data_IF_818928614495
#
_entry.id   IF_818928614495
#
_cell.length_a   1.000
_cell.length_b   1.000
_cell.length_c   1.000
_cell.angle_alpha   90.00
_cell.angle_beta   90.00
_cell.angle_gamma   90.00
#
_symmetry.space_group_name_H-M   'P 1'
#
loop_
_entity.id
_entity.type
_entity.pdbx_description
1 polymer ?
#
# COMPACT_ATOMS: atom_id res chain seq x y z
N UNK A 1 4.00 9.04 30.20
CA UNK A 1 5.02 9.79 29.39
C UNK A 1 5.46 8.18 28.57
N UNK A 2 4.94 7.70 27.46
CA UNK A 2 5.63 6.73 26.35
C UNK A 2 6.35 7.40 25.30
N UNK A 3 7.88 6.84 25.28
CA UNK A 3 8.48 7.53 24.18
C UNK A 3 8.11 6.91 22.97
N UNK A 4 7.83 7.40 21.65
CA UNK A 4 7.07 7.14 20.77
C UNK A 4 8.28 7.16 19.92
N UNK A 5 8.73 5.92 19.02
CA UNK A 5 10.02 5.96 18.58
C UNK A 5 9.60 6.00 16.89
N UNK A 6 9.41 6.92 15.80
CA UNK A 6 8.99 7.20 14.61
C UNK A 6 10.64 7.23 13.17
N UNK A 7 10.19 6.26 12.82
CA UNK A 7 11.61 5.62 11.72
C UNK A 7 11.38 6.32 10.43
N UNK A 8 10.15 6.67 10.02
CA UNK A 8 9.69 6.70 8.33
C UNK A 8 8.61 8.13 8.68
N UNK A 9 8.62 8.89 7.88
CA UNK A 9 7.87 9.83 7.57
C UNK A 9 6.36 10.03 7.46
N UNK A 10 5.71 10.83 8.11
CA UNK A 10 4.54 10.06 8.24
C UNK A 10 3.39 11.81 8.62
N UNK A 11 2.66 11.84 8.51
CA UNK A 11 1.68 13.28 8.64
C UNK A 11 2.16 13.83 9.53
N UNK A 12 2.31 15.33 9.83
CA UNK A 12 2.46 15.54 10.61
C UNK A 12 1.56 15.93 11.84
N UNK A 13 0.28 16.01 10.97
CA UNK A 13 -1.00 16.10 12.05
C UNK A 13 -0.89 14.67 13.13
N UNK A 14 -0.83 13.22 12.76
CA UNK A 14 -0.23 12.37 13.68
C UNK A 14 0.86 12.41 14.55
N UNK A 15 1.92 12.94 14.50
CA UNK A 15 3.12 13.79 15.17
C UNK A 15 2.45 14.27 16.13
N UNK A 16 1.71 15.35 15.95
CA UNK A 16 0.98 16.16 17.37
C UNK A 16 -0.03 15.74 17.57
N UNK A 17 -1.04 14.65 17.22
CA UNK A 17 -1.53 14.38 18.09
C UNK A 17 -1.17 13.54 19.51
N UNK A 18 0.00 12.96 19.00
CA UNK A 18 1.08 12.05 19.83
C UNK A 18 1.59 12.39 20.95
N UNK A 19 2.24 14.06 20.68
CA UNK A 19 2.63 15.13 21.52
C UNK A 19 1.47 15.54 22.06
N UNK A 20 0.37 16.13 21.57
CA UNK A 20 -1.05 16.49 22.38
C UNK A 20 -1.41 15.58 23.44
N UNK A 21 -1.38 14.18 23.02
CA UNK A 21 -1.43 13.31 24.38
C UNK A 21 -0.30 13.06 25.25
N UNK A 22 0.61 14.14 25.16
CA UNK A 22 1.79 13.80 26.60
C UNK A 22 2.83 13.07 26.23
N UNK A 23 2.72 12.45 25.06
CA UNK A 23 4.10 11.26 24.76
C UNK A 23 5.62 11.77 24.11
N UNK A 24 6.18 11.49 24.23
CA UNK A 24 7.52 11.99 23.97
C UNK A 24 7.95 11.15 22.55
N UNK A 25 7.90 12.29 21.29
CA UNK A 25 8.14 11.17 19.80
C UNK A 25 9.51 12.37 19.54
N UNK A 26 10.02 10.68 19.33
CA UNK A 26 11.48 10.51 18.76
C UNK A 26 11.52 10.10 17.44
N UNK A 27 12.33 11.46 16.42
CA UNK A 27 12.22 11.09 14.97
C UNK A 27 13.59 10.83 14.53
N UNK A 28 13.43 9.80 14.09
CA UNK A 28 14.98 8.91 13.51
C UNK A 28 14.37 8.11 11.98
N UNK A 29 15.11 9.15 11.35
CA UNK A 29 14.87 8.63 9.69
C UNK A 29 16.31 8.14 9.48
N UNK A 30 15.50 7.24 8.01
CA UNK A 30 16.88 6.82 7.60
C UNK A 30 18.01 5.52 8.01
N UNK A 31 17.82 5.40 9.17
CA UNK A 31 18.20 3.96 10.33
C UNK A 31 18.37 2.81 9.05
N UNK A 32 19.72 2.64 9.47
CA UNK A 32 20.32 1.01 9.01
C UNK A 32 19.88 -0.10 10.01
N UNK A 33 19.84 -0.95 10.19
CA UNK A 33 19.39 -2.28 10.95
C UNK A 33 20.00 -2.06 12.41
N UNK A 34 20.95 -1.97 11.82
CA UNK A 34 22.34 -1.58 13.15
C UNK A 34 21.89 -0.51 14.10
N UNK A 35 21.69 0.54 13.58
CA UNK A 35 21.19 1.65 14.34
C UNK A 35 20.10 1.52 14.73
N UNK A 36 18.90 0.91 14.01
CA UNK A 36 18.06 0.67 14.28
C UNK A 36 17.66 -0.26 16.20
N UNK A 37 18.13 -1.31 15.87
CA UNK A 37 18.57 -2.14 17.38
C UNK A 37 19.04 -1.30 18.58
N UNK A 38 20.03 -0.37 18.57
CA UNK A 38 20.48 1.23 18.99
C UNK A 38 19.35 1.64 19.78
N UNK A 39 18.29 2.37 18.95
CA UNK A 39 17.53 3.60 19.11
C UNK A 39 16.19 3.13 19.38
N UNK A 40 15.96 1.40 18.86
CA UNK A 40 14.68 1.16 19.78
C UNK A 40 14.86 0.54 21.32
N UNK A 41 15.75 0.99 21.41
CA UNK A 41 16.19 0.19 23.07
C UNK A 41 15.05 1.24 23.89
N UNK A 42 14.57 1.10 25.08
CA UNK A 42 13.58 2.54 25.96
C UNK A 42 12.31 2.65 24.94
N UNK A 43 12.12 2.23 23.32
CA UNK A 43 10.68 2.85 22.91
C UNK A 43 9.68 1.83 23.93
N UNK A 44 8.51 2.82 24.10
CA UNK A 44 7.12 1.85 24.32
C UNK A 44 6.60 1.52 23.28
N UNK A 45 6.97 2.44 21.90
CA UNK A 45 6.21 2.76 20.81
C UNK A 45 6.69 2.93 19.45
N UNK A 46 6.72 2.20 18.29
CA UNK A 46 7.28 2.13 17.38
C UNK A 46 6.66 2.32 16.25
N UNK A 47 6.57 3.30 15.47
CA UNK A 47 5.87 3.74 14.06
C UNK A 47 6.82 3.93 13.11
N UNK A 48 6.34 3.33 12.32
CA UNK A 48 6.63 2.50 10.44
C UNK A 48 6.31 2.63 9.47
N UNK A 49 6.92 2.77 8.48
CA UNK A 49 5.73 2.33 6.94
C UNK A 49 6.75 1.09 6.12
N UNK A 50 6.68 1.54 5.48
CA UNK A 50 7.32 0.30 4.39
C UNK A 50 8.80 -0.22 4.31
N UNK A 51 9.46 0.88 4.90
CA UNK A 51 10.92 0.67 4.39
C UNK A 51 11.68 -0.30 6.02
N UNK A 52 10.93 0.71 7.06
CA UNK A 52 11.58 -0.27 8.04
C UNK A 52 11.38 -2.01 8.17
N UNK A 53 12.01 -2.41 8.62
CA UNK A 53 11.69 -4.30 9.04
C UNK A 53 12.31 -4.41 10.81
N UNK A 54 11.42 -4.56 11.20
CA UNK A 54 10.84 -4.99 12.68
C UNK A 54 11.18 -6.64 13.11
N UNK A 55 12.08 -6.91 12.51
CA UNK A 55 12.61 -8.11 12.81
C UNK A 55 12.56 -9.01 14.40
N UNK A 56 12.86 -10.08 14.08
CA UNK A 56 12.93 -11.00 15.81
C UNK A 56 14.14 -10.07 16.34
N UNK A 57 15.63 -10.05 15.69
CA UNK A 57 16.29 -9.26 16.71
C UNK A 57 15.78 -7.47 16.71
N UNK A 58 15.19 -6.78 16.31
CA UNK A 58 14.79 -5.67 16.49
C UNK A 58 13.61 -5.52 17.80
N UNK A 59 12.97 -6.55 17.69
CA UNK A 59 11.87 -7.17 18.63
C UNK A 59 12.87 -7.61 20.11
N UNK A 60 13.39 -7.83 19.89
CA UNK A 60 14.13 -8.84 20.92
C UNK A 60 14.94 -7.64 21.79
N UNK A 61 15.49 -6.17 20.73
CA UNK A 61 16.59 -5.97 21.82
C UNK A 61 15.00 -4.41 22.45
N UNK A 62 14.28 -4.56 22.10
CA UNK A 62 13.46 -3.50 22.22
C UNK A 62 11.97 -3.88 23.37
N UNK A 63 12.67 -3.98 24.74
CA UNK A 63 12.16 -4.78 25.87
C UNK A 63 11.27 -3.78 26.52
N UNK A 64 11.18 -2.56 26.52
CA UNK A 64 10.03 -2.13 26.57
C UNK A 64 8.66 -1.70 25.63
N UNK A 65 8.81 -2.51 24.35
CA UNK A 65 8.18 -1.93 23.38
C UNK A 65 6.28 -2.55 23.77
N UNK A 66 5.37 -1.88 23.67
CA UNK A 66 3.87 -2.30 23.66
C UNK A 66 3.70 -2.34 22.40
N UNK A 67 4.01 -1.52 21.88
CA UNK A 67 3.61 -1.20 20.29
C UNK A 67 3.43 -1.00 19.22
N UNK A 68 4.17 -2.24 17.68
CA UNK A 68 4.23 -1.39 16.17
C UNK A 68 2.99 -1.02 15.81
N UNK A 69 2.94 0.72 15.55
CA UNK A 69 2.60 0.84 14.23
C UNK A 69 2.67 1.12 13.10
N UNK A 70 2.05 0.20 12.04
CA UNK A 70 2.74 0.96 10.72
C UNK A 70 1.30 1.59 10.09
N UNK A 71 1.85 2.72 9.63
CA UNK A 71 1.51 3.68 9.02
C UNK A 71 0.77 3.19 7.25
N UNK A 72 0.46 1.93 7.53
CA UNK A 72 -0.05 1.28 6.03
C UNK A 72 -0.59 0.15 5.98
N UNK A 73 -1.38 -0.65 4.93
CA UNK A 73 -1.96 -2.04 5.26
C UNK A 73 -1.43 -3.54 5.29
N UNK A 74 -0.57 -3.31 4.46
CA UNK A 74 0.46 -4.69 4.74
C UNK A 74 1.65 -4.55 6.08
N UNK A 75 1.51 -5.57 7.12
CA UNK A 75 2.60 -5.96 7.64
C UNK A 75 3.67 -7.01 7.59
N UNK A 76 3.88 -7.16 6.22
CA UNK A 76 5.50 -8.01 5.59
C UNK A 76 6.22 -7.83 6.17
N UNK A 77 6.62 -6.28 7.10
CA UNK A 77 8.02 -5.90 6.58
C UNK A 77 7.82 -6.28 8.91
N UNK A 78 7.20 -6.36 9.22
CA UNK A 78 7.10 -7.03 10.71
C UNK A 78 7.10 -8.49 11.31
N UNK A 79 8.22 -9.17 11.87
CA UNK A 79 7.66 -10.34 12.49
C UNK A 79 6.66 -10.77 13.17
N UNK A 80 4.98 -10.81 12.77
CA UNK A 80 3.86 -10.17 13.57
C UNK A 80 3.88 -11.77 14.53
N UNK A 81 4.52 -12.98 14.62
CA UNK A 81 4.57 -14.17 14.92
C UNK A 81 5.95 -13.76 16.41
N UNK A 82 6.99 -13.27 15.85
CA UNK A 82 7.41 -12.80 17.24
C UNK A 82 6.99 -11.81 18.08
N UNK A 83 6.73 -11.12 17.39
CA UNK A 83 5.60 -9.71 18.21
C UNK A 83 4.88 -10.24 19.45
N UNK A 84 3.75 -11.67 18.69
CA UNK A 84 2.82 -11.60 19.83
C UNK A 84 3.59 -12.54 20.58
N UNK A 85 4.35 -13.62 20.68
CA UNK A 85 5.47 -13.92 21.72
C UNK A 85 6.01 -13.20 22.75
N UNK A 86 6.23 -12.04 22.34
CA UNK A 86 6.95 -10.93 23.28
C UNK A 86 5.73 -10.42 24.34
N UNK A 87 4.40 -10.35 23.34
CA UNK A 87 3.58 -9.74 24.13
C UNK A 87 3.53 -8.35 23.30
N UNK A 88 3.88 -7.87 22.47
CA UNK A 88 4.04 -6.58 21.25
C UNK A 88 2.81 -6.30 20.80
N UNK A 89 1.73 -5.61 20.63
CA UNK A 89 0.91 -5.32 19.71
C UNK A 89 0.77 -4.58 18.48
N UNK A 90 0.67 -5.29 17.47
CA UNK A 90 0.84 -4.81 15.86
C UNK A 90 -0.42 -4.22 15.31
N UNK A 91 -0.12 -3.14 15.48
CA UNK A 91 -1.41 -2.36 14.53
C UNK A 91 -1.23 -1.57 13.00
N UNK A 92 -1.88 -1.68 12.36
CA UNK A 92 -2.15 -1.23 10.47
C UNK A 92 -3.32 -0.18 10.62
N UNK A 93 -3.36 0.17 9.80
CA UNK A 93 -4.02 1.69 9.19
C UNK A 93 -4.37 0.79 7.43
N UNK A 94 -5.66 -0.17 7.90
CA UNK A 94 -6.43 -1.23 7.20
C UNK A 94 -6.95 -0.32 5.81
N UNK A 95 -7.08 1.19 5.77
CA UNK A 95 -8.44 1.91 5.09
C UNK A 95 -7.61 2.98 4.42
N UNK A 96 -6.05 3.07 4.80
CA UNK A 96 -5.68 4.80 4.88
C UNK A 96 -5.19 4.74 2.90
N UNK A 97 -4.58 3.48 2.70
CA UNK A 97 -4.15 4.08 0.98
C UNK A 97 -5.07 3.15 -0.05
N UNK A 98 -6.35 2.76 0.22
CA UNK A 98 -7.30 1.97 -1.03
C UNK A 98 -7.79 2.86 -2.19
N UNK A 99 -7.94 3.83 -1.93
CA UNK A 99 -8.49 5.04 -2.64
C UNK A 99 -7.29 5.11 -3.61
N UNK A 100 -5.93 5.95 -3.30
CA UNK A 100 -4.77 6.10 -3.88
C UNK A 100 -4.11 5.07 -4.53
N UNK A 101 -4.45 3.43 -4.61
CA UNK A 101 -3.95 2.86 -5.12
C UNK A 101 -4.68 2.39 -6.02
N UNK A 102 -5.85 2.08 -6.05
CA UNK A 102 -6.90 2.18 -7.07
C UNK A 102 -7.03 2.99 -8.07
N UNK A 103 -6.82 4.71 -7.79
CA UNK A 103 -6.72 5.54 -8.70
C UNK A 103 -5.16 5.59 -9.51
N UNK A 104 -4.15 5.11 -8.54
CA UNK A 104 -2.72 5.32 -9.30
C UNK A 104 -2.83 4.01 -10.17
N UNK A 105 -3.66 2.65 -9.98
CA UNK A 105 -3.89 1.64 -11.01
C UNK A 105 -4.33 2.10 -12.63
N UNK A 106 -5.26 2.94 -12.09
CA UNK A 106 -5.89 3.82 -13.14
C UNK A 106 -5.49 4.65 -14.07
N UNK A 107 -4.30 5.62 -13.48
CA UNK A 107 -3.56 6.47 -14.02
C UNK A 107 -2.74 5.61 -14.56
N UNK A 108 -1.98 4.50 -14.23
CA UNK A 108 -1.03 3.89 -14.66
C UNK A 108 -1.44 3.32 -15.76
N UNK A 109 -2.67 2.36 -16.16
CA UNK A 109 -3.55 1.80 -17.48
C UNK A 109 -4.33 2.32 -17.96
N UNK A 110 -4.21 3.97 -17.99
CA UNK A 110 -4.41 5.10 -18.78
C UNK A 110 -3.08 5.09 -19.80
N UNK A 111 -2.32 5.36 -18.87
CA UNK A 111 -0.47 6.11 -19.05
C UNK A 111 -0.43 5.08 -20.35
N UNK A 112 -0.53 4.05 -19.78
CA UNK A 112 0.24 2.85 -20.85
C UNK A 112 -1.00 2.89 -21.98
N UNK A 113 -2.14 2.74 -21.90
CA UNK A 113 -2.87 2.38 -23.26
C UNK A 113 -2.98 3.37 -24.07
N UNK A 114 -2.09 4.97 -23.98
CA UNK A 114 -2.31 5.81 -24.15
C UNK A 114 -1.00 6.12 -24.54
N UNK A 115 0.48 5.87 -24.34
CA UNK A 115 1.44 5.93 -24.31
C UNK A 115 1.98 7.27 -24.21
N UNK A 116 1.58 7.68 -22.87
CA UNK A 116 1.70 8.66 -22.24
C UNK A 116 3.06 9.31 -21.82
N UNK A 117 3.70 8.32 -21.47
CA UNK A 117 5.14 8.75 -20.93
C UNK A 117 6.13 8.98 -21.96
N UNK A 118 5.97 8.39 -23.04
CA UNK A 118 6.38 8.26 -24.37
C UNK A 118 6.02 9.46 -25.03
N UNK A 119 5.02 9.86 -25.40
CA UNK A 119 4.57 10.83 -26.05
C UNK A 119 5.23 12.32 -25.88
N UNK A 120 5.22 12.39 -23.93
CA UNK A 120 5.50 13.33 -23.47
C UNK A 120 7.07 13.56 -23.49
N UNK A 121 7.89 12.50 -23.42
CA UNK A 121 9.46 12.26 -23.91
C UNK A 121 9.45 13.00 -25.14
N UNK A 122 8.65 12.49 -25.83
CA UNK A 122 9.30 12.93 -26.87
C UNK A 122 8.89 14.40 -27.32
N UNK A 123 8.07 15.07 -27.16
CA UNK A 123 7.53 15.82 -27.08
C UNK A 123 8.50 17.00 -26.42
N UNK A 124 8.89 16.81 -25.44
CA UNK A 124 9.99 17.51 -24.36
C UNK A 124 11.53 17.82 -25.25
N UNK A 125 11.41 16.73 -25.59
CA UNK A 125 12.98 16.43 -27.05
C UNK A 125 12.49 17.16 -28.23
N UNK A 126 11.59 18.24 -28.58
CA UNK A 126 11.33 18.73 -29.53
C UNK A 126 11.28 18.09 -30.76
N UNK A 127 10.36 16.50 -30.23
CA UNK A 127 10.13 15.43 -31.68
C UNK A 127 8.37 15.48 -31.79
N UNK A 128 7.78 15.88 -32.73
CA UNK A 128 6.49 15.78 -33.30
C UNK A 128 6.11 14.38 -34.00
N UNK A 129 5.72 13.61 -33.07
CA UNK A 129 5.85 12.22 -33.49
C UNK A 129 4.80 11.28 -33.45
N UNK A 130 3.36 12.06 -34.14
CA UNK A 130 1.85 11.93 -33.98
C UNK A 130 1.69 10.00 -33.74
N UNK A 131 2.12 9.99 -34.99
CA UNK A 131 1.42 8.50 -35.57
C UNK A 131 2.37 7.67 -34.67
N UNK A 132 3.52 7.79 -34.16
CA UNK A 132 4.35 7.06 -33.24
C UNK A 132 3.55 6.53 -31.87
N UNK A 133 2.69 7.59 -31.18
CA UNK A 133 2.12 7.37 -30.31
C UNK A 133 0.89 6.93 -30.16
N UNK A 134 0.35 6.45 -31.06
CA UNK A 134 -0.84 5.19 -31.38
C UNK A 134 -1.24 4.66 -29.86
N UNK A 135 -1.84 5.28 -29.19
CA UNK A 135 -2.80 3.97 -28.72
C UNK A 135 -4.24 3.41 -28.49
N UNK A 136 -4.59 2.69 -27.67
CA UNK A 136 -5.44 1.99 -27.78
C UNK A 136 -6.60 2.52 -26.43
N UNK A 137 -8.25 2.56 -27.30
CA UNK A 137 -8.90 3.00 -26.25
C UNK A 137 -9.34 1.67 -25.17
N UNK A 138 -9.77 1.82 -24.07
CA UNK A 138 -10.13 0.77 -22.92
C UNK A 138 -11.88 0.62 -23.32
N UNK A 139 -12.17 0.83 -24.19
CA UNK A 139 -13.99 0.70 -24.24
C UNK A 139 -13.88 -0.86 -25.08
N UNK A 140 -14.67 -1.60 -24.91
CA UNK A 140 -15.27 -2.91 -25.11
C UNK A 140 -14.21 -3.98 -24.73
N UNK A 141 -12.69 -3.55 -23.96
CA UNK A 141 -12.01 -4.18 -23.39
C UNK A 141 -12.21 -4.87 -22.62
N UNK A 142 -11.65 -6.32 -21.94
CA UNK A 142 -11.62 -7.48 -21.12
C UNK A 142 -10.49 -6.65 -19.88
N UNK A 143 -10.32 -6.35 -18.94
CA UNK A 143 -9.55 -6.37 -17.72
C UNK A 143 -9.81 -7.78 -16.75
N UNK A 144 -8.64 -8.37 -16.96
CA UNK A 144 -8.58 -9.17 -15.77
C UNK A 144 -8.61 -8.71 -14.44
N UNK A 145 -8.85 -9.43 -13.20
CA UNK A 145 -8.45 -8.82 -11.84
C UNK A 145 -8.47 -9.80 -11.02
N UNK A 146 -6.80 -10.18 -10.53
CA UNK A 146 -6.34 -10.87 -9.39
C UNK A 146 -6.32 -10.29 -8.00
N UNK A 147 -7.80 -10.73 -7.21
CA UNK A 147 -8.21 -10.29 -6.37
C UNK A 147 -9.29 -8.80 -6.26
N UNK A 148 -9.92 -9.67 -5.82
CA UNK A 148 -11.08 -8.75 -5.57
C UNK A 148 -11.56 -8.05 -4.28
N UNK A 149 -10.38 -8.11 -3.52
CA UNK A 149 -10.59 -7.26 -2.29
C UNK A 149 -10.89 -5.45 -2.62
N UNK A 150 -10.54 -4.70 -1.22
CA UNK A 150 -10.95 -3.26 -1.33
C UNK A 150 -10.14 -2.63 -2.60
N UNK A 151 -9.16 -2.92 -2.76
CA UNK A 151 -8.61 -2.14 -3.67
C UNK A 151 -9.21 -2.51 -5.16
N UNK A 152 -8.88 -4.07 -5.81
CA UNK A 152 -9.10 -4.82 -6.74
C UNK A 152 -10.63 -4.24 -6.85
N UNK A 153 -11.55 -4.34 -6.09
CA UNK A 153 -13.21 -3.90 -6.13
C UNK A 153 -13.47 -2.56 -6.83
N UNK A 154 -12.73 -1.62 -6.35
CA UNK A 154 -12.38 -0.19 -6.35
C UNK A 154 -12.15 0.14 -7.86
N UNK A 155 -10.86 -0.64 -8.39
CA UNK A 155 -10.26 -0.90 -9.82
C UNK A 155 -11.02 -1.26 -10.76
N UNK A 156 -12.26 -2.49 -10.72
CA UNK A 156 -13.03 -2.99 -11.42
C UNK A 156 -14.06 -2.11 -11.68
N UNK A 157 -14.62 -1.31 -10.71
CA UNK A 157 -15.53 -0.24 -10.53
C UNK A 157 -15.20 0.66 -11.65
N UNK A 158 -14.06 1.09 -11.59
CA UNK A 158 -13.80 2.66 -12.55
C UNK A 158 -13.19 2.00 -13.86
N UNK A 159 -13.10 0.76 -13.82
CA UNK A 159 -12.63 0.63 -15.28
C UNK A 159 -13.89 -0.21 -16.32
N UNK A 160 -15.18 -0.48 -15.45
CA UNK A 160 -16.58 -0.35 -15.94
C UNK A 160 -16.86 0.79 -16.25
N UNK A 161 -16.55 1.67 -15.74
CA UNK A 161 -17.04 3.02 -15.90
C UNK A 161 -16.47 3.59 -17.75
N UNK A 162 -15.16 3.09 -17.49
CA UNK A 162 -14.47 3.01 -19.25
C UNK A 162 -15.11 2.04 -19.93
N UNK A 163 -15.91 1.66 -19.77
CA UNK A 163 -16.89 0.17 -20.84
C UNK A 163 -15.72 -0.56 -21.00
N UNK A 164 -15.59 -1.13 -20.22
CA UNK A 164 -14.86 -2.31 -20.14
C UNK A 164 -15.38 -3.45 -19.48
N UNK A 165 -15.44 -4.99 -19.85
CA UNK A 165 -15.92 -6.20 -19.43
C UNK A 165 -14.89 -6.54 -18.26
N UNK A 166 -15.21 -6.65 -17.22
CA UNK A 166 -14.34 -7.24 -16.43
C UNK A 166 -14.58 -8.40 -15.64
N UNK A 167 -13.50 -9.41 -15.77
CA UNK A 167 -13.17 -10.61 -15.30
C UNK A 167 -11.98 -11.13 -14.28
N UNK A 168 -12.64 -11.42 -13.48
CA UNK A 168 -11.52 -11.93 -12.18
C UNK A 168 -11.45 -13.52 -11.48
N UNK A 169 -9.99 -13.38 -10.85
CA UNK A 169 -10.19 -14.27 -10.06
C UNK A 169 -9.72 -14.18 -8.59
N UNK A 170 -10.75 -14.76 -7.60
CA UNK A 170 -10.51 -14.50 -5.86
C UNK A 170 -10.72 -15.43 -5.42
N UNK A 171 -10.12 -16.02 -4.62
CA UNK A 171 -10.69 -17.75 -4.02
C UNK A 171 -11.74 -17.54 -2.73
N UNK A 172 -12.04 -15.99 -1.96
CA UNK A 172 -12.64 -15.46 -0.93
C UNK A 172 -14.00 -15.01 -1.42
N UNK A 173 -13.81 -14.40 -2.65
CA UNK A 173 -15.53 -14.38 -2.72
C UNK A 173 -16.23 -14.90 -3.19
N UNK A 174 -17.50 -14.72 -2.93
CA UNK A 174 -18.39 -15.80 -4.03
C UNK A 174 -18.96 -15.30 -4.88
N UNK A 175 -19.54 -15.78 -6.29
CA UNK A 175 -19.76 -15.79 -7.08
C UNK A 175 -21.46 -14.82 -7.17
N UNK A 176 -22.12 -14.75 -6.04
CA UNK A 176 -23.45 -14.29 -5.71
C UNK A 176 -22.85 -12.48 -5.82
N UNK A 177 -21.45 -12.51 -4.55
CA UNK A 177 -20.86 -11.09 -4.59
C UNK A 177 -20.46 -10.52 -5.73
N UNK A 178 -19.79 -11.32 -6.58
CA UNK A 178 -18.85 -10.86 -7.81
C UNK A 178 -20.43 -10.44 -8.76
N UNK A 179 -21.15 -11.77 -9.02
CA UNK A 179 -22.47 -10.99 -10.37
C UNK A 179 -23.03 -9.69 -9.48
N UNK A 180 -23.46 -9.23 -8.03
CA UNK A 180 -23.83 -7.98 -7.55
C UNK A 180 -22.95 -7.08 -8.19
N UNK A 181 -21.53 -7.25 -8.06
CA UNK A 181 -20.71 -6.48 -8.96
C UNK A 181 -20.43 -6.12 -10.35
N UNK A 182 -21.09 -6.95 -11.34
CA UNK A 182 -20.91 -6.68 -12.68
C UNK A 182 -20.04 -7.87 -13.06
N UNK A 183 -19.16 -7.93 -12.38
CA UNK A 183 -18.53 -9.34 -12.65
C UNK A 183 -18.18 -10.49 -12.73
N UNK A 184 -17.27 -10.83 -13.55
CA UNK A 184 -17.59 -12.68 -13.84
C UNK A 184 -16.05 -13.48 -13.10
N UNK A 185 -16.41 -14.17 -12.24
CA UNK A 185 -15.48 -15.19 -11.60
C UNK A 185 -14.95 -16.06 -13.13
N UNK A 186 -13.86 -16.21 -12.38
CA UNK A 186 -13.22 -17.68 -13.51
C UNK A 186 -11.88 -17.92 -12.38
N UNK A 187 -11.69 -19.46 -12.62
CA UNK A 187 -10.29 -19.91 -12.70
C UNK A 187 -8.96 -18.82 -13.01
N UNK A 188 -8.07 -18.87 -12.37
CA UNK A 188 -6.64 -18.33 -12.70
C UNK A 188 -5.89 -18.63 -13.94
N UNK A 189 -6.02 -19.69 -14.43
CA UNK A 189 -6.20 -20.52 -15.59
C UNK A 189 -6.71 -19.69 -16.27
N UNK A 190 -8.12 -19.82 -16.45
CA UNK A 190 -8.89 -18.95 -17.24
C UNK A 190 -9.09 -17.24 -17.66
N UNK A 191 -8.01 -16.72 -16.28
CA UNK A 191 -7.97 -15.34 -16.83
C UNK A 191 -6.85 -15.07 -17.78
#
# INVERSE_FOLDING_TARGET
VARVLVTEEIADSGLQELRNAGHEVDIRLGLSPAELLEVVQGAHALIIRSATQVDAPTLEAAKDLIVVGRAGIGLDNVDVAKATELGVMVVNAPVSNILSAAEQTMALLLAQARNIPQAHSALKNGKWERSKWEGVELHGKTLGVIGLGKIGALVAQRAMAFGMRIVAYDPYISEQRARHMGIELMDLDGL
#
